data_IF_909725600834
#
_entry.id   IF_909725600834
#
_cell.length_a   1.000
_cell.length_b   1.000
_cell.length_c   1.000
_cell.angle_alpha   90.00
_cell.angle_beta   90.00
_cell.angle_gamma   90.00
#
_symmetry.space_group_name_H-M   'P 1'
#
loop_
_entity.id
_entity.type
_entity.pdbx_description
1 polymer ?
#
# COMPACT_ATOMS: atom_id res chain seq x y z
N UNK A 1 2.10 13.41 -18.28
CA UNK A 1 1.71 12.26 -16.92
C UNK A 1 0.62 12.33 -16.86
N UNK A 2 -0.54 13.39 -16.67
CA UNK A 2 -1.89 12.90 -16.75
C UNK A 2 -3.02 12.92 -17.67
N UNK A 3 -2.19 12.85 -19.07
CA UNK A 3 -2.75 12.35 -20.33
C UNK A 3 -2.60 10.72 -20.16
N UNK A 4 -1.78 9.99 -19.63
CA UNK A 4 -1.36 8.87 -20.01
C UNK A 4 -2.30 8.47 -19.28
N UNK A 5 -2.66 8.47 -17.88
CA UNK A 5 -3.42 7.95 -17.23
C UNK A 5 -5.11 8.09 -17.96
N UNK A 6 -5.31 9.31 -18.75
CA UNK A 6 -6.96 9.48 -19.12
C UNK A 6 -7.15 8.73 -20.78
N UNK A 7 -6.21 8.29 -21.26
CA UNK A 7 -5.85 7.68 -22.66
C UNK A 7 -7.15 6.34 -22.52
N UNK A 8 -7.85 6.53 -23.41
CA UNK A 8 -9.12 5.18 -23.48
C UNK A 8 -8.74 3.95 -23.70
N UNK A 9 -7.47 3.31 -24.09
CA UNK A 9 -6.94 1.99 -23.40
C UNK A 9 -6.12 1.61 -22.44
N UNK A 10 -6.61 2.66 -21.74
CA UNK A 10 -5.54 3.10 -20.07
C UNK A 10 -6.50 3.04 -19.13
N UNK A 11 -7.41 4.54 -19.56
CA UNK A 11 -8.15 4.64 -18.12
C UNK A 11 -8.35 4.19 -16.96
N UNK A 12 -7.28 4.59 -16.35
CA UNK A 12 -7.00 4.61 -14.83
C UNK A 12 -7.53 5.84 -14.42
N UNK A 13 -8.16 5.77 -13.54
CA UNK A 13 -8.89 6.28 -12.26
C UNK A 13 -7.89 6.56 -11.48
N UNK A 14 -7.38 8.06 -11.48
CA UNK A 14 -6.66 8.05 -10.41
C UNK A 14 -7.18 8.70 -8.96
N UNK A 15 -6.83 8.78 -8.08
CA UNK A 15 -7.24 9.15 -6.44
C UNK A 15 -6.56 9.96 -6.38
N UNK A 16 -7.69 11.11 -5.66
CA UNK A 16 -7.19 12.34 -5.24
C UNK A 16 -6.32 12.26 -4.06
N UNK A 17 -5.08 12.58 -3.66
CA UNK A 17 -4.04 12.59 -3.16
C UNK A 17 -3.87 13.50 -2.17
N UNK A 18 -3.92 13.84 -0.36
CA UNK A 18 -3.30 14.97 0.38
C UNK A 18 -1.97 14.71 0.20
N UNK A 19 -1.35 16.32 0.06
CA UNK A 19 0.09 16.06 0.51
C UNK A 19 0.28 15.94 1.89
N UNK A 20 2.10 15.13 2.08
CA UNK A 20 2.49 14.76 3.56
C UNK A 20 1.41 13.39 4.01
N UNK A 21 0.43 12.59 3.43
CA UNK A 21 0.47 11.50 4.30
C UNK A 21 0.77 10.28 3.28
N UNK A 22 1.92 10.39 4.12
CA UNK A 22 2.13 9.02 3.70
C UNK A 22 2.27 8.09 4.74
N UNK A 23 1.32 8.30 5.51
CA UNK A 23 0.90 7.42 6.72
C UNK A 23 -0.51 6.46 6.04
N UNK A 24 -1.24 7.41 5.04
CA UNK A 24 -2.35 7.00 4.62
C UNK A 24 -2.40 6.02 3.16
N UNK A 25 -0.93 5.85 2.75
CA UNK A 25 -0.42 4.90 1.82
C UNK A 25 -0.05 3.20 2.22
N UNK A 26 -1.05 2.58 1.73
CA UNK A 26 -1.14 1.05 2.48
C UNK A 26 -0.19 0.56 1.93
N UNK A 27 1.05 0.58 1.38
CA UNK A 27 2.45 0.12 0.41
C UNK A 27 3.61 0.57 1.42
N UNK A 28 3.12 1.53 2.43
CA UNK A 28 3.92 1.75 3.66
C UNK A 28 4.28 0.59 4.59
N UNK A 29 3.46 -0.03 4.76
CA UNK A 29 3.15 -0.84 6.08
C UNK A 29 3.49 -2.37 5.16
N UNK A 30 3.27 -2.30 3.80
CA UNK A 30 4.01 -3.30 2.86
C UNK A 30 5.35 -3.59 3.25
N UNK A 31 5.82 -2.49 2.94
CA UNK A 31 7.36 -2.38 2.71
C UNK A 31 8.26 -2.27 4.00
N UNK A 32 7.34 -1.87 5.94
CA UNK A 32 8.05 -2.35 6.80
C UNK A 32 7.95 -3.71 7.23
N UNK A 33 6.39 -4.57 6.46
CA UNK A 33 6.72 -5.96 7.14
C UNK A 33 7.29 -6.82 5.94
N UNK A 34 7.61 -6.34 4.81
CA UNK A 34 9.04 -6.96 3.64
C UNK A 34 10.04 -7.15 4.16
N UNK A 35 11.00 -5.57 4.79
CA UNK A 35 12.05 -5.25 5.50
C UNK A 35 12.16 -6.15 6.67
N UNK A 36 11.09 -6.10 7.95
CA UNK A 36 10.97 -6.85 9.21
C UNK A 36 11.12 -8.46 8.33
N UNK A 37 10.81 -8.90 7.86
CA UNK A 37 11.38 -10.39 7.20
C UNK A 37 12.38 -10.65 6.42
N UNK A 38 13.14 -9.55 5.37
CA UNK A 38 14.24 -9.78 5.27
C UNK A 38 15.43 -8.86 6.13
N UNK A 39 15.20 -8.50 7.25
CA UNK A 39 16.40 -7.57 8.74
C UNK A 39 17.22 -9.37 8.47
N UNK A 40 16.54 -10.41 9.22
CA UNK A 40 17.44 -11.39 9.80
C UNK A 40 17.83 -12.37 8.77
N UNK A 41 17.58 -11.99 7.21
CA UNK A 41 17.85 -12.96 5.71
C UNK A 41 18.11 -11.55 4.91
N UNK A 42 19.61 -11.74 4.70
CA UNK A 42 20.00 -10.50 3.89
C UNK A 42 19.02 -10.33 2.04
N UNK A 43 18.71 -9.05 2.06
CA UNK A 43 17.96 -8.37 0.58
C UNK A 43 18.06 -9.36 -0.85
N UNK A 44 18.81 -10.32 -1.03
CA UNK A 44 19.01 -11.67 -2.22
C UNK A 44 17.91 -11.93 -2.22
N UNK A 45 17.06 -12.25 -1.24
CA UNK A 45 15.62 -12.89 -1.27
C UNK A 45 14.27 -11.88 -1.73
N UNK A 46 14.90 -10.61 -1.45
CA UNK A 46 13.37 -10.06 -1.32
C UNK A 46 12.58 -10.42 -2.37
N UNK A 47 12.68 -10.99 -3.72
CA UNK A 47 11.73 -10.97 -4.54
C UNK A 47 10.52 -12.34 -4.14
N UNK A 48 11.45 -13.60 -3.62
CA UNK A 48 10.79 -14.23 -2.89
C UNK A 48 9.94 -13.86 -1.81
N UNK A 49 10.07 -13.13 -0.76
CA UNK A 49 9.37 -12.68 0.60
C UNK A 49 8.72 -11.82 0.08
N UNK A 50 8.64 -10.88 -1.46
CA UNK A 50 7.29 -10.34 -1.95
C UNK A 50 6.10 -11.30 -2.43
N UNK A 51 6.92 -12.05 -3.02
CA UNK A 51 6.24 -13.04 -3.49
C UNK A 51 4.86 -14.15 -2.59
N UNK A 52 5.94 -14.00 -1.10
CA UNK A 52 4.93 -14.97 0.05
C UNK A 52 4.24 -14.08 0.81
N UNK A 53 4.14 -12.84 0.71
CA UNK A 53 3.16 -12.49 1.40
C UNK A 53 1.61 -13.08 1.24
N UNK A 54 1.11 -12.97 2.19
CA UNK A 54 -0.43 -13.86 2.01
C UNK A 54 -1.52 -12.70 1.90
N UNK A 55 -2.15 -13.50 0.81
CA UNK A 55 -3.50 -12.65 -0.20
C UNK A 55 -3.94 -11.58 1.55
N UNK A 56 -4.20 -12.67 2.42
CA UNK A 56 -5.04 -12.01 3.76
C UNK A 56 -4.74 -10.68 4.03
N UNK A 57 -3.17 -10.58 4.51
CA UNK A 57 -2.35 -9.44 4.78
C UNK A 57 -2.92 -8.22 3.54
N UNK A 58 -2.95 -8.60 2.16
CA UNK A 58 -3.26 -7.69 1.21
C UNK A 58 -4.59 -6.68 1.42
N UNK A 59 -5.44 -7.95 1.80
CA UNK A 59 -6.94 -7.40 2.36
C UNK A 59 -7.56 -6.61 3.69
N UNK A 60 -6.33 -7.26 4.41
CA UNK A 60 -6.71 -6.29 5.53
C UNK A 60 -5.88 -4.53 5.50
N UNK A 61 -4.68 -4.85 4.84
CA UNK A 61 -4.46 -3.37 4.23
C UNK A 61 -5.51 -2.60 3.55
N UNK A 62 -5.87 -3.02 2.72
CA UNK A 62 -7.49 -2.58 2.18
C UNK A 62 -8.63 -2.32 2.96
N UNK A 63 -8.58 -3.01 4.30
CA UNK A 63 -9.64 -2.52 4.56
C UNK A 63 -9.30 -1.63 5.99
N UNK A 64 -8.46 -1.64 6.22
CA UNK A 64 -7.22 -0.67 7.42
C UNK A 64 -7.77 0.78 6.83
N UNK A 65 -7.51 1.02 5.18
CA UNK A 65 -7.36 1.93 4.65
C UNK A 65 -9.06 2.73 4.45
N UNK A 66 -9.83 1.76 3.93
CA UNK A 66 -11.20 2.16 4.77
C UNK A 66 -12.03 2.67 5.50
N UNK A 67 -11.23 2.08 7.11
CA UNK A 67 -11.20 2.37 8.00
C UNK A 67 -10.50 4.18 8.41
N UNK A 68 -9.50 4.49 7.52
CA UNK A 68 -9.27 5.78 7.88
C UNK A 68 -10.45 6.82 6.81
N UNK A 69 -10.65 6.51 5.98
CA UNK A 69 -11.56 7.13 5.08
C UNK A 69 -12.77 7.21 5.74
N UNK A 70 -13.56 6.23 6.45
CA UNK A 70 -14.18 6.27 7.12
C UNK A 70 -13.87 7.68 8.32
N UNK A 71 -12.69 7.28 9.29
CA UNK A 71 -12.41 8.10 10.18
C UNK A 71 -12.33 9.08 9.88
N UNK A 72 -12.61 9.80 8.51
CA UNK A 72 -12.17 11.08 7.83
C UNK A 72 -10.53 11.87 8.53
N UNK A 73 -9.87 10.16 8.37
CA UNK A 73 -8.15 10.71 8.52
C UNK A 73 -7.92 10.95 10.23
N UNK A 74 -8.86 10.85 11.23
CA UNK A 74 -8.63 10.58 12.65
C UNK A 74 -8.02 9.02 12.84
N UNK A 75 -7.38 8.73 13.97
CA UNK A 75 -6.77 7.69 14.58
C UNK A 75 -7.86 6.60 14.08
N UNK A 76 -7.43 4.95 13.85
CA UNK A 76 -8.19 3.95 14.02
C UNK A 76 -7.57 2.94 14.95
N UNK A 77 -8.26 1.92 14.99
CA UNK A 77 -7.87 0.82 15.50
C UNK A 77 -6.39 -0.18 15.63
N UNK A 78 -5.89 0.47 14.10
CA UNK A 78 -4.78 -0.07 13.00
C UNK A 78 -3.73 0.78 13.27
#
# INVERSE_FOLDING_TARGET
MKQWFRHPRVNIRVLTWPSRSSDLNPIEYLWFELKRKLLPRNFRNAKEEWARIPRDTLLGLVESMQAVIKAKGYATKY
#
